data_IF_934943779406
#
_entry.id   IF_934943779406
#
_cell.length_a   1.000
_cell.length_b   1.000
_cell.length_c   1.000
_cell.angle_alpha   90.00
_cell.angle_beta   90.00
_cell.angle_gamma   90.00
#
_symmetry.space_group_name_H-M   'P 1'
#
loop_
_entity.id
_entity.type
_entity.pdbx_description
1 polymer ?
#
# COMPACT_ATOMS: atom_id res chain seq x y z
N UNK A 1 10.77 -1.83 -14.37
CA UNK A 1 10.76 -2.51 -15.37
C UNK A 1 8.82 -2.84 -15.02
N UNK A 2 8.09 -3.33 -14.29
CA UNK A 2 6.94 -3.63 -14.56
C UNK A 2 5.50 -2.68 -15.18
N UNK A 3 5.92 -1.30 -14.84
CA UNK A 3 5.40 -0.55 -15.76
C UNK A 3 5.71 -0.31 -17.40
N UNK A 4 7.26 -0.49 -17.48
CA UNK A 4 7.60 -0.70 -18.88
C UNK A 4 6.75 -2.22 -19.50
N UNK A 5 7.08 -3.08 -18.48
CA UNK A 5 6.11 -4.25 -19.50
C UNK A 5 4.82 -4.06 -19.67
N UNK A 6 4.04 -3.17 -19.00
CA UNK A 6 2.50 -3.26 -18.42
C UNK A 6 2.22 -2.52 -20.41
N UNK A 7 3.22 -1.29 -20.48
CA UNK A 7 3.11 -0.02 -21.50
C UNK A 7 3.46 -0.70 -23.22
N UNK A 8 4.40 -1.14 -23.09
CA UNK A 8 5.21 -1.76 -24.32
C UNK A 8 4.93 -2.99 -25.02
N UNK A 9 4.50 -4.07 -23.86
CA UNK A 9 3.99 -5.27 -24.33
C UNK A 9 2.77 -5.33 -24.94
N UNK A 10 2.57 -5.78 -26.10
CA UNK A 10 2.01 -5.83 -27.07
C UNK A 10 0.32 -6.84 -26.21
N UNK A 11 0.56 -7.95 -25.71
CA UNK A 11 -0.40 -9.24 -25.08
C UNK A 11 -0.68 -8.00 -23.58
N UNK A 12 0.12 -7.87 -23.06
CA UNK A 12 -0.23 -7.50 -21.90
C UNK A 12 -0.94 -5.52 -21.82
N UNK A 13 -0.63 -4.87 -22.85
CA UNK A 13 -1.29 -3.77 -23.14
C UNK A 13 -2.70 -4.21 -23.59
N UNK A 14 -2.85 -5.24 -24.57
CA UNK A 14 -4.22 -5.73 -25.00
C UNK A 14 -5.00 -6.58 -24.30
N UNK A 15 -4.52 -6.89 -22.89
CA UNK A 15 -5.88 -7.50 -22.13
C UNK A 15 -5.47 -6.93 -20.32
N UNK A 16 -5.11 -5.29 -20.52
CA UNK A 16 -5.11 -4.48 -19.74
C UNK A 16 -6.14 -3.70 -19.40
N UNK A 17 -6.83 -3.61 -18.13
CA UNK A 17 -8.13 -2.42 -17.68
C UNK A 17 -7.45 -1.14 -17.46
N UNK A 18 -7.85 -0.03 -17.70
CA UNK A 18 -7.64 1.29 -17.06
C UNK A 18 -6.81 1.47 -15.70
N UNK A 19 -7.96 0.82 -14.63
CA UNK A 19 -7.75 0.63 -13.23
C UNK A 19 -6.42 0.29 -12.70
N UNK A 20 -5.98 -0.87 -13.43
CA UNK A 20 -4.85 -1.45 -13.57
C UNK A 20 -3.52 -0.88 -14.25
N UNK A 21 -3.30 0.26 -14.58
CA UNK A 21 -2.39 0.57 -15.64
C UNK A 21 -2.32 2.35 -14.75
N UNK A 22 -3.82 2.84 -14.24
CA UNK A 22 -3.55 3.92 -13.46
C UNK A 22 -2.43 3.40 -12.29
N UNK A 23 -3.12 2.61 -11.25
CA UNK A 23 -2.68 1.95 -10.12
C UNK A 23 -0.95 1.67 -10.23
N UNK A 24 -0.76 1.14 -10.85
CA UNK A 24 1.21 1.02 -11.33
C UNK A 24 1.62 2.37 -11.65
N UNK A 25 1.12 3.23 -12.45
CA UNK A 25 1.66 4.58 -12.30
C UNK A 25 1.55 5.09 -10.90
N UNK A 26 0.41 5.15 -10.03
CA UNK A 26 0.38 6.10 -9.13
C UNK A 26 1.05 5.38 -7.86
N UNK A 27 1.35 3.56 -8.21
CA UNK A 27 2.66 2.99 -6.92
C UNK A 27 3.81 3.43 -7.43
N UNK A 28 4.15 3.67 -8.19
CA UNK A 28 5.13 4.19 -9.04
C UNK A 28 5.67 5.43 -8.59
N UNK A 29 4.73 6.49 -8.75
CA UNK A 29 4.84 7.62 -8.32
C UNK A 29 5.23 7.80 -6.52
N UNK A 30 3.99 7.64 -6.20
CA UNK A 30 4.61 7.31 -4.64
C UNK A 30 5.83 6.76 -4.29
N UNK A 31 6.47 6.07 -4.83
CA UNK A 31 7.83 5.31 -4.91
C UNK A 31 8.68 6.22 -4.67
N UNK A 32 8.60 7.26 -6.31
CA UNK A 32 9.15 7.94 -6.27
C UNK A 32 9.19 9.22 -5.07
N UNK A 33 8.28 10.33 -5.08
CA UNK A 33 8.33 10.85 -3.87
C UNK A 33 8.44 9.84 -2.54
N UNK A 34 8.65 8.88 -2.08
CA UNK A 34 8.81 8.53 -0.60
C UNK A 34 10.64 8.46 -0.67
N UNK A 35 10.98 8.00 -2.23
CA UNK A 35 12.95 8.12 -2.28
C UNK A 35 13.44 9.77 -2.05
N UNK A 36 12.71 10.49 -2.58
CA UNK A 36 12.67 11.67 -2.72
C UNK A 36 12.72 12.15 -1.85
N UNK A 37 11.83 11.91 -0.56
CA UNK A 37 12.10 12.51 0.66
C UNK A 37 13.26 12.14 1.55
N UNK A 38 14.20 11.64 1.06
CA UNK A 38 15.43 11.40 1.49
C UNK A 38 16.21 12.60 1.34
N UNK A 39 16.24 13.20 0.52
CA UNK A 39 17.10 13.99 0.07
C UNK A 39 17.12 14.99 1.50
N UNK A 40 15.36 15.08 1.92
CA UNK A 40 14.89 16.45 2.68
C UNK A 40 15.33 15.94 4.89
N UNK A 41 15.47 14.53 4.31
CA UNK A 41 15.22 13.43 5.73
C UNK A 41 16.94 13.64 6.05
N UNK A 42 17.74 13.52 5.27
CA UNK A 42 18.97 13.79 5.50
C UNK A 42 19.54 14.59 6.08
N UNK A 43 18.96 15.98 5.56
CA UNK A 43 19.07 17.48 6.66
C UNK A 43 18.91 17.31 8.13
N UNK A 44 18.02 15.90 8.20
CA UNK A 44 17.23 16.52 9.50
C UNK A 44 17.41 14.58 10.66
N UNK A 45 19.09 14.41 10.48
CA UNK A 45 19.29 13.20 11.11
C UNK A 45 19.20 13.19 12.99
N UNK A 46 18.47 14.37 13.30
CA UNK A 46 17.96 14.45 14.37
C UNK A 46 16.63 13.37 14.45
N UNK A 47 15.71 13.48 13.88
CA UNK A 47 14.61 12.21 13.35
C UNK A 47 13.35 13.33 13.81
N UNK A 48 13.83 14.80 13.85
CA UNK A 48 12.52 15.22 14.58
C UNK A 48 11.48 15.33 13.63
N UNK A 49 11.76 15.45 12.36
CA UNK A 49 10.74 15.29 11.13
C UNK A 49 9.97 13.91 11.47
N UNK A 50 10.80 12.55 11.47
CA UNK A 50 9.87 11.57 11.53
C UNK A 50 8.74 11.22 13.11
N UNK A 51 9.26 12.42 14.30
CA UNK A 51 8.76 12.42 15.21
C UNK A 51 7.02 12.88 14.75
N UNK A 52 7.12 13.92 14.14
CA UNK A 52 5.52 14.87 13.51
C UNK A 52 5.30 13.28 13.01
N UNK A 53 5.36 12.99 12.25
CA UNK A 53 4.73 12.03 11.20
C UNK A 53 4.21 10.77 11.94
N UNK A 54 5.26 10.57 12.88
CA UNK A 54 4.80 9.69 14.10
C UNK A 54 3.49 9.63 15.14
N UNK A 55 3.29 10.98 15.42
CA UNK A 55 2.28 11.52 16.36
C UNK A 55 1.12 11.83 15.31
N UNK A 56 1.14 12.63 14.28
CA UNK A 56 0.43 12.46 13.21
C UNK A 56 -0.50 11.27 12.78
N UNK A 57 -0.10 10.18 12.50
CA UNK A 57 0.12 8.52 12.32
C UNK A 57 -1.04 8.40 13.19
N UNK A 58 0.10 8.32 14.57
CA UNK A 58 -0.73 7.71 15.77
C UNK A 58 -2.32 9.18 16.03
N UNK A 59 -2.19 9.99 16.19
CA UNK A 59 -3.31 10.90 15.79
C UNK A 59 -4.63 10.50 15.09
N UNK A 60 -4.28 10.46 14.07
CA UNK A 60 -5.40 9.91 13.09
C UNK A 60 -6.50 8.42 13.19
N UNK A 61 -5.11 7.26 14.05
CA UNK A 61 -5.74 6.12 14.43
C UNK A 61 -6.12 5.83 15.29
N UNK A 62 -5.75 6.44 16.88
CA UNK A 62 -6.36 7.06 17.65
C UNK A 62 -7.53 7.76 17.74
N UNK A 63 -7.87 9.19 16.75
CA UNK A 63 -9.19 9.60 16.50
C UNK A 63 -8.78 11.07 17.17
N UNK A 64 -7.78 11.20 17.45
CA UNK A 64 -7.11 12.58 18.48
C UNK A 64 -7.80 13.48 17.53
N UNK A 65 -8.32 14.71 17.78
CA UNK A 65 -8.50 16.13 17.35
C UNK A 65 -7.09 16.71 16.94
N UNK A 66 -6.77 17.67 16.32
CA UNK A 66 -5.95 18.28 16.03
C UNK A 66 -4.55 17.57 15.27
N UNK A 67 -4.80 16.17 14.71
CA UNK A 67 -3.68 15.60 14.14
C UNK A 67 -2.95 16.40 13.17
N UNK A 68 -3.81 16.88 12.30
CA UNK A 68 -3.62 17.47 10.96
C UNK A 68 -2.08 18.56 11.44
N UNK A 69 -2.45 19.50 12.75
CA UNK A 69 -1.16 20.51 13.25
C UNK A 69 0.28 20.01 13.21
N UNK A 70 0.10 18.54 13.52
CA UNK A 70 1.84 17.86 13.21
C UNK A 70 2.78 18.16 12.14
N UNK A 71 1.44 18.09 11.03
CA UNK A 71 2.54 18.18 9.73
C UNK A 71 1.83 19.84 9.06
N UNK A 72 1.74 20.55 9.55
CA UNK A 72 1.59 22.22 8.79
C UNK A 72 2.65 22.62 8.69
N UNK A 73 3.90 22.49 9.62
CA UNK A 73 5.19 23.14 9.27
C UNK A 73 5.92 21.66 8.26
N UNK A 74 5.89 20.63 8.02
CA UNK A 74 6.68 20.03 7.46
C UNK A 74 6.64 20.67 5.78
N UNK A 75 7.95 19.83 4.96
CA UNK A 75 8.09 19.99 3.74
C UNK A 75 6.84 19.75 2.64
N UNK A 76 6.49 20.43 1.56
CA UNK A 76 5.81 19.74 0.89
C UNK A 76 5.45 18.35 0.10
N UNK A 77 6.90 17.81 0.07
CA UNK A 77 6.93 16.92 -0.41
C UNK A 77 6.86 15.78 0.17
N UNK A 78 6.48 15.88 1.69
CA UNK A 78 5.68 14.71 2.54
C UNK A 78 4.25 14.77 2.82
N UNK A 79 3.89 15.95 2.33
CA UNK A 79 2.19 16.46 2.20
C UNK A 79 1.99 15.88 0.88
N UNK A 80 2.71 16.19 -0.32
CA UNK A 80 2.23 15.06 -1.26
C UNK A 80 2.20 13.47 -1.38
N UNK A 81 3.49 13.20 -0.36
CA UNK A 81 3.93 11.63 -0.32
C UNK A 81 2.70 10.99 0.25
N UNK A 82 2.15 11.91 1.59
CA UNK A 82 1.09 11.54 2.63
C UNK A 82 -0.51 11.46 1.29
N UNK A 83 -0.81 12.61 1.30
CA UNK A 83 -1.94 12.78 0.25
C UNK A 83 -1.88 11.85 -1.01
N UNK A 84 -1.31 11.27 -1.35
CA UNK A 84 -1.18 9.93 -2.58
C UNK A 84 -1.07 8.94 -2.00
N UNK A 85 -0.05 8.63 -0.64
CA UNK A 85 -0.84 7.47 -0.14
C UNK A 85 -2.09 7.04 0.74
N UNK A 86 -2.85 8.31 1.01
CA UNK A 86 -4.03 8.34 1.73
C UNK A 86 -4.92 7.67 0.03
N UNK A 87 -4.68 8.36 -1.37
CA UNK A 87 -5.39 8.56 -2.20
C UNK A 87 -5.48 6.60 -2.32
N UNK A 88 -4.52 6.23 -2.41
CA UNK A 88 -3.80 4.74 -2.99
C UNK A 88 -5.25 3.69 -1.90
N UNK A 89 -5.06 4.33 -0.41
CA UNK A 89 -6.08 3.72 0.33
C UNK A 89 -7.40 3.61 -0.61
N UNK A 90 -7.54 5.13 -0.59
CA UNK A 90 -9.04 5.21 -1.26
C UNK A 90 -9.50 4.44 -2.51
N UNK A 91 -8.59 4.48 -3.48
CA UNK A 91 -8.20 3.60 -4.51
C UNK A 91 -8.14 1.76 -4.54
N UNK A 92 -7.86 1.67 -3.20
CA UNK A 92 -7.63 0.33 -2.95
C UNK A 92 -8.80 -0.74 -2.85
N UNK A 93 -9.88 -0.21 -2.36
CA UNK A 93 -11.03 -2.09 -2.77
C UNK A 93 -11.81 -1.60 -4.05
N UNK A 94 -10.84 -0.65 -5.11
CA UNK A 94 -11.34 -0.92 -6.75
C UNK A 94 -10.46 -1.18 -7.41
N UNK A 95 -9.14 -1.64 -6.81
CA UNK A 95 -8.19 -2.06 -7.75
C UNK A 95 -7.71 -3.38 -7.65
N UNK A 96 -6.90 -3.88 -8.60
CA UNK A 96 -5.94 -5.23 -7.85
C UNK A 96 -5.54 -5.41 -7.06
N UNK A 97 -5.14 -4.28 -6.17
CA UNK A 97 -4.51 -4.30 -4.96
C UNK A 97 -5.18 -5.09 -3.57
N UNK A 98 -6.83 -5.34 -3.78
CA UNK A 98 -7.16 -5.91 -3.19
C UNK A 98 -6.69 -7.29 -2.73
N UNK A 99 -5.76 -8.16 -3.62
CA UNK A 99 -4.66 -8.98 -3.62
C UNK A 99 -4.25 -9.19 -2.33
N UNK A 100 -4.06 -7.92 -2.03
CA UNK A 100 -3.02 -8.13 -0.70
C UNK A 100 -3.66 -8.25 0.81
N UNK A 101 -4.93 -8.61 0.55
CA UNK A 101 -5.89 -8.98 1.75
C UNK A 101 -5.93 -10.51 1.43
N UNK A 102 -5.83 -11.07 0.46
CA UNK A 102 -5.69 -12.37 0.18
C UNK A 102 -4.27 -13.02 0.44
N UNK A 103 -3.61 -12.47 1.25
CA UNK A 103 -1.83 -13.35 1.33
C UNK A 103 -2.31 -14.54 2.18
N UNK A 104 -1.48 -15.72 1.45
CA UNK A 104 -1.81 -17.14 1.63
C UNK A 104 -1.02 -17.35 3.00
N UNK A 105 -0.93 -16.92 4.37
CA UNK A 105 -0.44 -17.10 5.03
C UNK A 105 -0.95 -18.46 6.00
N UNK A 106 -1.80 -18.53 5.60
CA UNK A 106 -3.06 -20.24 6.41
C UNK A 106 -1.75 -21.61 5.89
N UNK A 107 -1.45 -21.46 4.75
CA UNK A 107 -0.95 -22.26 4.11
C UNK A 107 -0.01 -22.87 4.29
N UNK A 108 1.08 -22.25 5.29
CA UNK A 108 1.75 -23.00 5.87
C UNK A 108 1.81 -23.55 6.78
N UNK A 109 0.71 -23.46 7.80
CA UNK A 109 0.40 -24.42 8.32
C UNK A 109 -0.85 -25.26 8.13
N UNK A 110 -1.42 -25.44 6.85
CA UNK A 110 -2.28 -26.41 6.41
C UNK A 110 -2.06 -28.01 6.62
N UNK A 111 -2.82 -28.59 7.15
CA UNK A 111 -3.01 -30.04 7.00
C UNK A 111 -3.19 -30.56 6.01
N UNK A 112 -2.20 -31.23 5.39
CA UNK A 112 -2.71 -32.26 4.08
C UNK A 112 -2.33 -31.57 2.47
N UNK A 113 -1.59 -32.04 1.97
CA UNK A 113 -1.59 -31.94 0.27
C UNK A 113 -2.74 -31.13 -0.70
N UNK A 114 -3.63 -32.48 -0.20
CA UNK A 114 -4.85 -32.69 -1.09
C UNK A 114 -6.33 -32.49 -0.44
N UNK A 115 -6.96 -31.43 -1.34
CA UNK A 115 -8.32 -30.58 -0.11
C UNK A 115 -9.17 -31.81 -1.58
N UNK A 116 -10.12 -32.05 0.08
CA UNK A 116 -11.18 -32.89 -0.46
C UNK A 116 -12.32 -32.54 0.17
N UNK A 117 -13.38 -31.74 -0.41
CA UNK A 117 -14.69 -31.23 0.03
C UNK A 117 -15.74 -32.16 0.11
N UNK A 118 -16.60 -32.59 1.06
CA UNK A 118 -17.49 -33.49 1.20
C UNK A 118 -19.00 -32.70 1.64
N UNK A 119 -19.97 -33.37 1.10
CA UNK A 119 -21.47 -32.70 1.32
C UNK A 119 -21.93 -33.44 2.57
N UNK A 120 -21.31 -33.95 3.47
CA UNK A 120 -21.40 -34.21 4.80
C UNK A 120 -20.75 -33.27 5.74
N UNK A 121 -21.19 -32.88 6.56
CA UNK A 121 -20.88 -32.19 7.52
C UNK A 121 -19.42 -33.78 8.57
N UNK A 122 -18.89 -33.38 8.34
CA UNK A 122 -17.66 -34.50 8.59
C UNK A 122 -16.61 -33.60 9.79
N UNK A 123 -16.24 -33.45 10.88
CA UNK A 123 -15.53 -32.99 11.84
C UNK A 123 -14.59 -33.36 11.20
N UNK A 124 -13.64 -32.20 10.83
CA UNK A 124 -11.75 -32.26 11.00
C UNK A 124 -11.23 -33.39 11.59
N UNK A 125 -10.50 -34.43 10.95
CA UNK A 125 -9.93 -36.04 11.46
C UNK A 125 -8.94 -35.05 12.09
N UNK A 126 -8.39 -35.66 13.35
CA UNK A 126 -7.70 -34.93 13.96
C UNK A 126 -6.15 -35.41 13.45
#
# INVERSE_FOLDING_TARGET
MLVHRRFFDPRVRATSNFADNAIILILWLQFALGLSTIFISIQHLDGKEMLKFVAWAQGILTFAPGAADYIIDVAPIYKAHIFLGLTIFILFPFTRLVHMLSAPVRYIWRTGYQIVRTKRDVPPVK
#
